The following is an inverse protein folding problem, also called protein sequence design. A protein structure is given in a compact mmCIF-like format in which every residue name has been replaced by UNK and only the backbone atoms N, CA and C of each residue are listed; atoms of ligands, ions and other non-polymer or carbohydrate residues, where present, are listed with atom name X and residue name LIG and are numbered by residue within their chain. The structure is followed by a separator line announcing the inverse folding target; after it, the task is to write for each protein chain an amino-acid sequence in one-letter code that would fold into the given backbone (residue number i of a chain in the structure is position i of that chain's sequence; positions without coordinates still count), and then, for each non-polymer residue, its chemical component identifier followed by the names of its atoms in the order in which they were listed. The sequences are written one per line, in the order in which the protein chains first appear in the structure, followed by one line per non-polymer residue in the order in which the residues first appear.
data_IF_994666244790
#
_entry.id   IF_994666244790
#
_cell.length_a   1.000
_cell.length_b   1.000
_cell.length_c   1.000
_cell.angle_alpha   90.00
_cell.angle_beta   90.00
_cell.angle_gamma   90.00
#
_symmetry.space_group_name_H-M   'P 1'
#
loop_
_entity.id
_entity.type
_entity.pdbx_description
1 polymer ?
#
# COMPACT_ATOMS: atom_id res chain seq x y z
N UNK A 1 -45.47 60.07 44.04
CA UNK A 1 -44.53 59.83 42.84
C UNK A 1 -43.08 58.67 43.10
N UNK A 2 -43.25 58.31 42.19
CA UNK A 2 -41.95 56.98 41.70
C UNK A 2 -41.62 56.56 40.39
N UNK A 3 -40.51 57.18 40.43
CA UNK A 3 -39.24 56.73 39.04
C UNK A 3 -38.31 56.48 39.15
N UNK A 4 -38.09 55.01 39.32
CA UNK A 4 -37.12 54.53 38.07
C UNK A 4 -35.81 54.40 37.99
N UNK A 5 -34.20 54.05 38.68
CA UNK A 5 -33.28 53.59 37.89
C UNK A 5 -33.46 52.85 37.28
N UNK A 6 -32.48 53.05 35.95
CA UNK A 6 -32.24 52.01 34.81
C UNK A 6 -31.23 51.78 34.76
N UNK A 7 -30.93 50.54 34.85
CA UNK A 7 -30.16 49.30 34.83
C UNK A 7 -29.43 49.16 33.67
N UNK A 8 -28.63 49.28 33.78
CA UNK A 8 -27.57 48.95 32.22
C UNK A 8 -27.25 47.57 32.00
N UNK A 9 -27.43 47.09 30.84
CA UNK A 9 -27.35 45.27 30.81
C UNK A 9 -25.84 45.45 30.50
N UNK A 10 -24.69 44.57 31.12
CA UNK A 10 -23.43 44.48 30.42
C UNK A 10 -23.89 43.57 29.05
N UNK A 11 -23.03 44.23 28.24
CA UNK A 11 -23.27 43.37 26.45
C UNK A 11 -22.09 42.19 27.03
N UNK A 12 -22.56 40.88 26.81
CA UNK A 12 -21.88 39.61 26.48
C UNK A 12 -20.89 39.51 25.42
N UNK A 13 -19.88 39.95 25.62
CA UNK A 13 -19.06 39.37 24.00
C UNK A 13 -19.45 37.70 23.75
N UNK A 14 -20.00 36.74 23.02
CA UNK A 14 -20.56 35.91 22.56
C UNK A 14 -19.03 35.28 21.77
N UNK A 15 -18.37 34.84 22.29
CA UNK A 15 -17.45 33.97 21.10
C UNK A 15 -17.87 32.62 20.64
N UNK A 16 -18.60 32.53 19.37
CA UNK A 16 -18.98 31.44 19.09
C UNK A 16 -17.86 30.44 19.10
N UNK A 17 -18.31 30.08 18.49
CA UNK A 17 -16.98 28.57 18.44
C UNK A 17 -16.69 28.21 17.10
N UNK A 18 -15.54 28.67 16.85
CA UNK A 18 -14.88 28.24 15.67
C UNK A 18 -16.16 27.22 15.12
N UNK A 19 -16.52 27.22 13.43
CA UNK A 19 -16.66 26.43 12.77
C UNK A 19 -15.94 25.04 12.60
N UNK A 20 -16.48 24.12 12.85
CA UNK A 20 -15.15 22.84 12.45
C UNK A 20 -14.58 22.41 11.06
N UNK A 21 -12.96 23.22 11.31
CA UNK A 21 -12.76 23.26 9.74
C UNK A 21 -12.35 21.45 9.27
N UNK A 22 -14.08 20.93 9.83
CA UNK A 22 -14.38 19.79 8.84
C UNK A 22 -14.55 20.03 7.59
N UNK A 23 -13.72 19.61 6.68
CA UNK A 23 -13.98 19.50 4.85
C UNK A 23 -15.59 19.01 5.49
N UNK A 24 -16.07 20.05 4.08
CA UNK A 24 -17.36 19.54 3.73
C UNK A 24 -18.00 18.20 3.70
N UNK A 25 -18.87 17.51 4.49
CA UNK A 25 -19.04 15.69 4.19
C UNK A 25 -19.05 15.50 2.57
N UNK A 26 -18.68 14.52 2.49
CA UNK A 26 -18.07 13.77 1.11
C UNK A 26 -17.32 14.69 0.44
N UNK A 27 -16.34 15.71 0.85
CA UNK A 27 -15.54 16.20 0.00
C UNK A 27 -13.67 16.46 0.54
N UNK A 28 -12.76 15.98 -0.38
CA UNK A 28 -11.56 16.17 -0.23
C UNK A 28 -10.63 17.69 -0.34
N UNK A 29 -10.14 17.61 0.25
CA UNK A 29 -9.70 18.45 0.03
C UNK A 29 -8.26 18.47 -1.00
N UNK A 30 -7.57 19.43 -1.67
CA UNK A 30 -6.38 19.34 -2.10
C UNK A 30 -5.89 20.69 -2.23
N UNK A 31 -4.66 20.39 -2.28
CA UNK A 31 -3.72 21.91 -2.13
C UNK A 31 -2.31 21.00 -2.60
N UNK A 32 -1.83 22.36 -3.75
CA UNK A 32 -0.52 22.27 -3.88
C UNK A 32 0.33 23.37 -3.17
N UNK A 33 1.29 22.84 -2.05
CA UNK A 33 1.87 23.94 -1.02
C UNK A 33 3.48 23.54 -1.60
N UNK A 34 3.96 24.38 -2.44
CA UNK A 34 5.23 24.39 -3.01
C UNK A 34 5.25 23.46 -3.91
N UNK A 35 5.90 22.48 -4.31
CA UNK A 35 6.01 21.83 -4.70
C UNK A 35 4.86 19.89 -4.33
N UNK A 36 4.76 20.09 -3.78
CA UNK A 36 3.88 19.07 -2.60
C UNK A 36 2.19 19.27 -3.06
N UNK A 37 1.94 17.99 -3.52
CA UNK A 37 0.15 17.94 -3.77
C UNK A 37 -0.05 17.25 -2.39
N UNK A 38 -0.66 18.03 -1.39
CA UNK A 38 -1.27 17.56 -0.34
C UNK A 38 -3.03 17.09 -0.54
N UNK A 39 -3.25 15.93 0.08
CA UNK A 39 -4.89 15.23 -0.59
C UNK A 39 -5.37 15.28 0.58
N UNK A 40 -6.52 15.50 1.52
CA UNK A 40 -7.02 14.94 2.36
C UNK A 40 -8.66 14.57 2.17
N UNK A 41 -8.45 13.56 2.48
CA UNK A 41 -10.41 13.17 2.66
C UNK A 41 -10.78 13.53 4.14
N UNK A 42 -12.24 13.51 4.38
CA UNK A 42 -12.88 13.75 5.13
C UNK A 42 -13.17 12.60 6.51
N UNK A 43 -14.21 12.27 6.89
CA UNK A 43 -14.72 11.14 7.85
C UNK A 43 -15.70 10.37 7.25
N UNK A 44 -16.07 10.83 6.24
CA UNK A 44 -16.70 9.65 5.35
C UNK A 44 -15.91 9.10 4.02
N UNK A 45 -17.18 7.61 3.89
CA UNK A 45 -16.20 7.56 2.27
C UNK A 45 -16.23 8.73 1.21
N UNK A 46 -14.98 8.87 0.63
CA UNK A 46 -13.97 8.71 -0.44
C UNK A 46 -13.72 8.03 -1.65
N UNK A 47 -14.13 8.69 -2.77
CA UNK A 47 -13.58 7.91 -3.73
C UNK A 47 -12.67 8.75 -4.95
N UNK A 48 -11.56 8.36 -5.17
CA UNK A 48 -11.05 9.92 -6.10
C UNK A 48 -9.97 8.65 -6.95
N UNK A 49 -9.97 9.41 -7.98
CA UNK A 49 -8.61 8.85 -8.55
C UNK A 49 -7.97 9.86 -9.19
N UNK A 50 -6.57 9.94 -9.39
CA UNK A 50 -5.35 10.49 -9.65
C UNK A 50 -4.94 10.27 -10.90
N UNK A 51 -4.28 11.33 -11.87
CA UNK A 51 -3.93 10.62 -13.65
C UNK A 51 -3.57 12.07 -13.71
N UNK A 52 -2.45 11.60 -15.13
CA UNK A 52 -2.35 12.79 -15.50
C UNK A 52 -3.15 12.94 -16.78
N UNK A 53 -3.61 14.23 -17.11
CA UNK A 53 -4.28 14.20 -18.63
C UNK A 53 -3.82 15.24 -18.90
N UNK A 54 -3.80 15.24 -20.38
CA UNK A 54 -3.29 16.22 -21.51
C UNK A 54 -4.27 17.11 -21.50
N UNK A 55 -4.44 18.47 -21.25
CA UNK A 55 -4.81 19.60 -21.31
C UNK A 55 -4.46 20.58 -22.45
N UNK A 56 -5.55 21.58 -22.78
CA UNK A 56 -4.91 22.44 -24.31
C UNK A 56 -3.67 23.45 -23.38
N UNK A 57 -3.22 23.26 -22.18
CA UNK A 57 -2.01 24.09 -22.04
C UNK A 57 -0.94 23.37 -21.44
N UNK A 58 -1.00 22.31 -21.13
CA UNK A 58 0.03 21.03 -21.18
C UNK A 58 -0.48 19.59 -20.49
N UNK A 59 0.40 19.22 -19.67
CA UNK A 59 0.03 17.99 -18.93
C UNK A 59 -0.23 18.56 -17.75
N UNK A 60 -1.34 17.98 -17.01
CA UNK A 60 -2.28 18.24 -15.65
C UNK A 60 -2.13 16.87 -14.60
N UNK A 61 -1.78 16.83 -13.70
CA UNK A 61 -2.41 15.90 -12.57
C UNK A 61 -3.18 16.56 -11.85
N UNK A 62 -4.95 15.55 -12.36
CA UNK A 62 -6.13 15.95 -12.41
C UNK A 62 -6.66 14.77 -11.12
N UNK A 63 -7.36 15.08 -10.31
CA UNK A 63 -8.23 14.91 -8.87
C UNK A 63 -9.16 14.70 -9.67
N UNK A 64 -10.07 13.42 -9.57
CA UNK A 64 -11.80 13.33 -9.84
C UNK A 64 -11.79 12.54 -8.57
N UNK A 65 -13.12 13.18 -8.22
CA UNK A 65 -14.21 12.91 -7.33
C UNK A 65 -15.14 12.24 -7.62
N UNK A 66 -15.14 10.40 -7.51
CA UNK A 66 -16.06 9.80 -8.02
C UNK A 66 -17.28 9.42 -6.72
N UNK A 67 -18.32 8.60 -7.41
CA UNK A 67 -19.96 8.31 -6.34
C UNK A 67 -20.37 9.25 -5.80
N UNK A 68 -20.14 10.32 -5.99
CA UNK A 68 -20.54 12.14 -5.22
C UNK A 68 -19.96 12.33 -4.65
N UNK A 69 -18.49 12.07 -4.64
CA UNK A 69 -17.24 12.89 -3.54
C UNK A 69 -16.98 14.06 -4.31
N UNK A 70 -16.81 15.28 -3.75
CA UNK A 70 -16.28 16.41 -4.46
C UNK A 70 -14.91 16.57 -4.34
N UNK A 71 -13.72 17.48 -4.63
CA UNK A 71 -12.65 17.50 -4.50
C UNK A 71 -12.39 19.13 -4.56
N UNK A 72 -11.92 19.67 -3.52
CA UNK A 72 -12.45 21.19 -3.64
C UNK A 72 -13.99 21.79 -3.70
N UNK A 73 -14.88 21.17 -3.37
CA UNK A 73 -16.44 21.15 -3.77
C UNK A 73 -16.90 21.40 -5.26
N UNK A 74 -15.70 20.68 -6.23
CA UNK A 74 -15.86 20.55 -7.25
C UNK A 74 -15.85 19.35 -7.98
N UNK A 75 -16.41 18.45 -9.19
CA UNK A 75 -16.27 17.09 -9.50
C UNK A 75 -14.18 16.70 -9.65
N UNK A 76 -13.57 17.97 -10.19
CA UNK A 76 -12.85 17.93 -10.28
C UNK A 76 -12.07 18.90 -10.21
N UNK A 77 -10.11 18.45 -9.84
CA UNK A 77 -9.56 20.04 -9.33
C UNK A 77 -8.15 19.49 -10.42
N UNK A 78 -7.57 20.75 -10.91
CA UNK A 78 -6.14 20.11 -11.75
C UNK A 78 -5.70 21.01 -11.39
N UNK A 79 -3.81 20.67 -11.50
CA UNK A 79 -2.72 20.64 -10.86
C UNK A 79 -2.11 20.84 -12.03
N UNK A 80 -1.16 21.28 -12.45
CA UNK A 80 0.20 21.68 -13.84
C UNK A 80 1.07 20.65 -13.49
N UNK A 81 0.80 19.40 -13.94
CA UNK A 81 1.62 18.53 -14.03
C UNK A 81 3.56 18.73 -13.32
N UNK A 82 3.69 19.94 -14.05
CA UNK A 82 5.45 20.23 -13.97
C UNK A 82 5.41 21.00 -12.16
N UNK A 83 4.20 21.11 -11.85
CA UNK A 83 4.51 22.15 -10.63
C UNK A 83 4.43 20.80 -9.42
N UNK A 84 3.83 19.98 -9.87
CA UNK A 84 3.60 18.74 -8.71
C UNK A 84 5.38 17.71 -8.69
N UNK A 85 5.37 18.22 -8.13
CA UNK A 85 7.18 16.96 -7.70
C UNK A 85 6.36 15.48 -6.23
N UNK A 86 5.90 16.48 -5.52
CA UNK A 86 6.08 15.13 -4.48
C UNK A 86 3.83 15.04 -4.67
N UNK A 87 3.32 14.08 -3.89
CA UNK A 87 1.84 13.48 -3.77
C UNK A 87 1.70 12.92 -2.07
N UNK A 88 1.12 13.67 -1.42
CA UNK A 88 0.68 13.17 0.29
C UNK A 88 -0.77 12.76 -0.19
N UNK A 89 -1.26 11.93 0.46
CA UNK A 89 -2.57 11.47 1.00
C UNK A 89 -2.73 11.32 2.00
N UNK A 90 -4.38 11.44 2.63
CA UNK A 90 -4.63 11.15 4.18
C UNK A 90 -6.06 11.15 3.74
N UNK A 91 -6.83 10.04 3.75
CA UNK A 91 -8.08 9.66 3.66
C UNK A 91 -8.69 10.26 4.78
N UNK A 92 -8.05 9.54 5.82
CA UNK A 92 -8.84 9.96 7.20
C UNK A 92 -9.41 8.97 8.13
N UNK A 93 -10.64 8.95 7.74
CA UNK A 93 -11.87 7.70 8.33
C UNK A 93 -12.64 7.59 7.20
N UNK A 94 -13.01 6.63 7.17
CA UNK A 94 -14.32 6.17 5.95
C UNK A 94 -13.72 4.84 5.37
N UNK A 95 -14.89 4.32 4.41
CA UNK A 95 -14.17 3.81 3.68
C UNK A 95 -13.51 4.02 2.26
N UNK A 96 -12.24 4.59 2.10
CA UNK A 96 -12.17 5.32 1.09
C UNK A 96 -11.50 4.26 -0.07
N UNK A 97 -11.39 4.68 -1.18
CA UNK A 97 -11.01 4.29 -2.49
C UNK A 97 -10.30 5.28 -3.17
N UNK A 98 -9.07 4.85 -3.69
CA UNK A 98 -7.91 5.66 -4.34
C UNK A 98 -7.51 5.32 -5.14
N UNK A 99 -7.53 5.51 -6.52
CA UNK A 99 -6.80 5.03 -7.57
C UNK A 99 -5.95 5.99 -7.91
N UNK A 100 -4.58 5.61 -8.06
CA UNK A 100 -3.34 6.24 -8.76
C UNK A 100 -3.01 5.68 -10.21
N UNK A 101 -3.28 6.49 -11.04
CA UNK A 101 -3.21 6.66 -12.30
C UNK A 101 -4.56 5.78 -13.10
N UNK A 102 -4.40 5.06 -13.81
CA UNK A 102 -5.88 4.44 -15.30
C UNK A 102 -5.56 4.77 -16.13
N UNK A 103 -6.23 5.06 -17.06
CA UNK A 103 -5.77 5.12 -19.04
C UNK A 103 -4.66 6.02 -19.06
N UNK A 104 -4.38 6.83 -18.28
CA UNK A 104 -3.06 7.92 -18.81
C UNK A 104 -1.84 7.55 -17.95
N UNK A 105 -2.05 6.75 -16.85
CA UNK A 105 -1.47 6.50 -15.85
C UNK A 105 -0.82 8.07 -15.07
N UNK A 106 0.21 7.32 -13.89
CA UNK A 106 0.37 8.65 -13.08
C UNK A 106 1.92 8.94 -12.86
N UNK A 107 2.57 9.75 -13.34
CA UNK A 107 4.59 9.71 -12.52
C UNK A 107 4.00 11.21 -11.58
N UNK A 108 5.20 10.44 -10.56
CA UNK A 108 5.66 10.97 -8.97
C UNK A 108 6.54 11.38 -9.46
N UNK A 109 7.82 12.57 -9.71
CA UNK A 109 9.35 12.93 -9.63
C UNK A 109 9.86 13.11 -8.29
N UNK A 110 9.47 13.29 -7.20
CA UNK A 110 9.62 12.92 -6.07
C UNK A 110 8.55 12.05 -4.39
N UNK A 111 8.31 12.47 -3.69
CA UNK A 111 8.38 10.66 -3.00
C UNK A 111 6.42 10.44 -3.10
N UNK A 112 6.07 9.73 -2.98
CA UNK A 112 4.64 9.60 -2.64
C UNK A 112 4.39 8.94 -1.57
N UNK A 113 3.57 9.45 -0.24
CA UNK A 113 2.85 9.36 1.05
C UNK A 113 1.32 9.03 0.91
N UNK A 114 0.66 7.37 1.26
CA UNK A 114 -0.80 7.36 1.30
C UNK A 114 -0.93 6.91 2.79
N UNK A 115 -1.73 8.00 3.44
CA UNK A 115 -2.25 7.08 4.87
C UNK A 115 -4.20 6.91 4.55
N UNK A 116 -4.70 5.84 4.09
CA UNK A 116 -5.89 5.29 4.22
C UNK A 116 -6.78 5.75 5.25
N UNK A 117 -5.76 5.41 6.47
CA UNK A 117 -6.88 5.74 7.71
C UNK A 117 -7.36 4.52 8.46
N UNK A 118 -8.36 4.79 9.10
CA UNK A 118 -9.21 4.23 9.82
C UNK A 118 -10.35 3.68 8.95
N UNK A 119 -11.01 2.34 8.25
CA UNK A 119 -11.70 2.18 7.60
C UNK A 119 -11.41 0.53 6.78
N UNK A 120 -12.41 0.24 5.91
CA UNK A 120 -11.95 -0.49 4.55
C UNK A 120 -11.83 -0.01 3.85
N UNK A 121 -10.57 0.41 3.35
CA UNK A 121 -9.69 0.93 2.34
C UNK A 121 -9.53 0.30 1.06
N UNK A 122 -9.28 1.01 -0.02
CA UNK A 122 -8.83 0.41 -1.25
C UNK A 122 -7.93 1.40 -1.98
N UNK A 123 -6.85 0.84 -2.19
CA UNK A 123 -5.31 1.78 -2.82
C UNK A 123 -5.54 1.13 -4.20
N UNK A 124 -5.47 1.51 -5.65
CA UNK A 124 -5.21 1.05 -6.40
C UNK A 124 -4.12 1.97 -7.53
N UNK A 125 -3.28 0.67 -7.85
CA UNK A 125 -2.07 1.56 -8.51
C UNK A 125 -2.20 1.04 -9.91
N UNK A 126 -2.56 2.26 -11.41
CA UNK A 126 -2.51 1.39 -12.85
C UNK A 126 -1.75 2.53 -13.52
N UNK A 127 -0.47 1.62 -13.85
CA UNK A 127 0.50 2.61 -14.91
C UNK A 127 1.24 3.86 -14.28
N UNK A 128 1.92 3.16 -12.96
CA UNK A 128 2.27 4.55 -11.79
C UNK A 128 3.73 4.78 -11.65
N UNK A 129 4.11 5.63 -11.89
CA UNK A 129 6.16 5.47 -11.72
C UNK A 129 5.62 6.80 -10.45
N UNK A 130 6.90 6.26 -9.71
CA UNK A 130 7.45 7.11 -8.48
C UNK A 130 8.79 6.94 -8.78
N UNK A 131 9.37 7.92 -8.92
CA UNK A 131 10.77 8.34 -9.00
C UNK A 131 11.04 8.89 -7.22
N UNK A 132 10.67 9.04 -6.18
CA UNK A 132 11.57 9.03 -5.00
C UNK A 132 10.88 7.78 -3.96
N UNK A 133 10.83 7.66 -2.44
CA UNK A 133 10.26 6.73 -2.03
C UNK A 133 8.87 6.94 -1.87
N UNK A 134 7.91 5.43 -2.01
CA UNK A 134 6.74 5.48 -1.40
C UNK A 134 6.60 4.72 -0.05
N UNK A 135 5.75 5.26 0.48
CA UNK A 135 5.42 4.77 1.66
C UNK A 135 3.51 4.88 1.77
N UNK A 136 2.95 3.76 2.14
CA UNK A 136 1.37 3.49 2.23
C UNK A 136 1.06 3.07 3.84
N UNK A 137 0.18 3.42 4.12
CA UNK A 137 -0.30 3.00 5.75
C UNK A 137 -1.92 3.02 5.44
N UNK A 138 -1.92 0.99 5.73
CA UNK A 138 -3.28 1.31 5.55
C UNK A 138 -4.08 1.60 7.01
N UNK A 139 -3.79 1.32 7.45
CA UNK A 139 -4.00 1.76 9.39
C UNK A 139 -4.64 0.62 9.83
N UNK A 140 -6.16 1.01 10.12
CA UNK A 140 -7.26 0.55 11.00
C UNK A 140 -8.12 -0.25 10.31
N UNK A 141 -8.60 -1.40 9.90
CA UNK A 141 -9.83 -1.85 9.09
C UNK A 141 -9.17 -3.08 8.17
N UNK A 142 -9.84 -3.33 7.15
CA UNK A 142 -9.31 -4.92 6.60
C UNK A 142 -9.38 -4.15 4.84
N UNK A 143 -7.68 -3.58 4.82
CA UNK A 143 -7.79 -3.08 3.96
C UNK A 143 -7.91 -3.77 2.35
N UNK A 144 -7.67 -3.20 1.12
CA UNK A 144 -7.11 -3.97 0.28
C UNK A 144 -5.97 -3.04 -0.64
N UNK A 145 -5.09 -3.39 -1.09
CA UNK A 145 -3.89 -2.84 -1.96
C UNK A 145 -2.73 -3.63 -2.68
N UNK A 146 -4.56 -3.02 -4.39
CA UNK A 146 -3.56 -3.88 -5.54
C UNK A 146 -2.69 -2.73 -6.63
N UNK A 147 -1.39 -3.34 -6.59
CA UNK A 147 -0.96 -2.91 -7.90
C UNK A 147 -0.67 -3.87 -9.28
N UNK A 148 -1.50 -2.94 -10.03
CA UNK A 148 -2.42 -3.63 -11.36
C UNK A 148 -1.23 -2.94 -12.32
N UNK A 149 -0.63 -3.96 -12.72
CA UNK A 149 0.57 -4.09 -13.95
C UNK A 149 1.09 -2.61 -14.40
N UNK A 150 2.78 -2.44 -14.77
CA UNK A 150 2.89 -1.06 -15.18
C UNK A 150 3.38 0.05 -14.16
N UNK A 151 3.75 -0.43 -12.92
CA UNK A 151 3.83 0.57 -11.98
C UNK A 151 5.41 0.12 -11.83
N UNK A 152 6.18 1.43 -11.73
CA UNK A 152 7.19 1.62 -11.61
C UNK A 152 7.92 2.16 -10.49
N UNK A 153 8.39 1.78 -9.15
CA UNK A 153 9.02 2.46 -8.05
C UNK A 153 10.64 2.70 -8.63
N UNK A 154 11.51 3.24 -8.41
CA UNK A 154 12.81 3.69 -8.54
C UNK A 154 12.91 4.24 -7.36
N UNK A 155 12.34 4.54 -6.12
CA UNK A 155 13.14 4.89 -4.87
C UNK A 155 12.23 3.36 -4.34
N UNK A 156 12.73 3.45 -2.53
CA UNK A 156 12.26 1.90 -1.61
C UNK A 156 10.71 2.38 -1.68
N UNK A 157 10.16 1.22 -1.18
CA UNK A 157 8.81 1.38 -1.20
C UNK A 157 8.36 0.48 0.76
N UNK A 158 7.58 1.37 1.08
CA UNK A 158 7.10 0.29 2.70
C UNK A 158 5.83 0.46 2.29
N UNK A 159 5.19 -0.96 2.28
CA UNK A 159 3.68 -0.93 2.97
C UNK A 159 3.32 -1.44 4.38
N UNK A 160 2.88 -1.03 5.09
CA UNK A 160 2.23 -1.10 6.66
C UNK A 160 0.57 -1.09 6.69
N UNK A 161 0.38 -2.44 6.66
CA UNK A 161 -0.86 -2.94 6.77
C UNK A 161 -1.53 -2.74 7.60
N UNK A 162 -1.06 -2.82 9.08
CA UNK A 162 -1.00 -2.75 10.38
C UNK A 162 -2.12 -3.10 11.11
N UNK A 163 -3.50 -2.68 10.73
CA UNK A 163 -4.48 -3.52 12.18
C UNK A 163 -5.66 -3.99 11.15
N UNK A 164 -6.10 -5.24 11.34
CA UNK A 164 -7.36 -5.66 10.20
C UNK A 164 -6.92 -7.12 9.51
N UNK A 165 -7.73 -8.14 8.56
CA UNK A 165 -6.86 -8.76 7.29
C UNK A 165 -6.94 -8.24 6.27
N UNK A 166 -5.91 -7.77 6.22
CA UNK A 166 -5.62 -7.14 4.85
C UNK A 166 -5.02 -7.76 3.61
N UNK A 167 -5.27 -7.19 2.49
CA UNK A 167 -5.29 -7.73 1.10
C UNK A 167 -4.42 -7.14 0.10
N UNK A 168 -2.66 -7.43 -0.01
CA UNK A 168 -1.87 -6.72 -0.83
C UNK A 168 -2.02 -7.82 -2.07
N UNK A 169 -2.06 -7.18 -3.55
CA UNK A 169 -1.49 -7.75 -4.67
C UNK A 169 -0.99 -6.98 -5.94
N UNK A 170 -0.13 -7.67 -5.66
CA UNK A 170 0.81 -7.14 -7.17
C UNK A 170 0.71 -8.24 -8.79
N UNK A 171 0.30 -7.93 -9.17
CA UNK A 171 -0.32 -8.83 -10.93
C UNK A 171 -0.50 -8.34 -11.83
N UNK A 172 -0.48 -8.54 -13.19
CA UNK A 172 -0.21 -7.82 -14.41
C UNK A 172 -1.33 -8.27 -14.65
N UNK A 173 -2.58 -6.76 -14.91
CA UNK A 173 -3.82 -7.07 -15.44
C UNK A 173 -3.66 -5.62 -15.94
N UNK A 174 -1.76 -4.94 -16.14
CA UNK A 174 -1.90 -3.58 -16.81
C UNK A 174 -0.82 -3.42 -17.90
N UNK A 175 -0.24 -2.50 -18.85
CA UNK A 175 0.63 -3.17 -19.74
C UNK A 175 1.43 -3.76 -19.73
N UNK A 176 1.78 -4.19 -18.43
CA UNK A 176 3.45 -5.58 -18.37
C UNK A 176 3.19 -5.37 -16.85
N UNK A 177 4.62 -5.57 -15.83
CA UNK A 177 4.46 -5.91 -14.69
C UNK A 177 5.37 -4.62 -13.84
N UNK A 178 4.89 -5.29 -13.12
CA UNK A 178 5.01 -3.93 -11.62
C UNK A 178 6.92 -4.29 -11.48
N UNK A 179 7.52 -3.23 -11.06
CA UNK A 179 8.99 -3.38 -10.78
C UNK A 179 9.37 -2.21 -9.69
N UNK A 180 10.05 -3.27 -8.81
CA UNK A 180 10.39 -2.00 -7.77
C UNK A 180 11.74 -1.92 -7.79
N UNK A 181 12.69 -0.85 -8.20
CA UNK A 181 13.82 -1.05 -8.61
C UNK A 181 14.92 -1.00 -7.38
N UNK A 182 14.71 -0.84 -5.79
CA UNK A 182 14.84 -1.13 -4.70
C UNK A 182 14.00 -2.01 -3.76
N UNK A 183 14.35 -1.80 -2.67
CA UNK A 183 13.55 -2.72 -1.37
C UNK A 183 12.08 -1.97 -1.66
N UNK A 184 11.69 -3.26 -1.30
CA UNK A 184 10.19 -3.46 -1.17
C UNK A 184 10.07 -3.95 0.16
N UNK A 185 8.85 -3.31 0.88
CA UNK A 185 9.10 -4.25 2.42
C UNK A 185 7.81 -3.94 2.57
N UNK A 186 7.37 -4.94 3.03
CA UNK A 186 5.73 -4.93 3.88
C UNK A 186 5.38 -5.35 5.03
N UNK A 187 4.80 -4.78 5.80
CA UNK A 187 4.57 -5.53 7.29
C UNK A 187 2.93 -5.15 7.04
N UNK A 188 2.98 -7.18 7.45
CA UNK A 188 1.20 -7.15 7.99
C UNK A 188 0.88 -6.85 8.92
N UNK A 189 1.19 -6.84 9.59
CA UNK A 189 0.76 -6.42 11.51
C UNK A 189 -0.33 -7.36 12.26
N UNK A 190 -1.63 -6.55 12.65
CA UNK A 190 -1.86 -7.87 13.74
C UNK A 190 -3.25 -8.05 12.59
N UNK A 191 -3.62 -9.11 12.71
CA UNK A 191 -4.56 -9.75 11.83
C UNK A 191 -4.13 -10.69 10.40
N UNK A 192 -5.03 -11.70 9.70
CA UNK A 192 -5.07 -12.77 9.06
C UNK A 192 -4.72 -12.01 7.67
N UNK A 193 -3.26 -11.47 6.86
CA UNK A 193 -3.12 -10.82 5.82
C UNK A 193 -2.77 -11.59 5.04
N UNK A 194 -3.37 -11.25 3.69
CA UNK A 194 -2.74 -12.38 2.58
C UNK A 194 -2.23 -11.13 1.36
N UNK A 195 -0.70 -11.22 1.35
CA UNK A 195 0.23 -10.89 0.41
C UNK A 195 0.53 -11.92 -0.90
N UNK A 196 0.04 -11.38 -1.90
CA UNK A 196 0.55 -12.29 -3.17
C UNK A 196 1.51 -10.93 -4.05
N UNK A 197 2.39 -11.54 -4.58
CA UNK A 197 3.66 -11.07 -5.34
C UNK A 197 3.50 -11.91 -7.09
N UNK A 198 2.93 -11.37 -8.23
CA UNK A 198 2.77 -12.14 -8.75
C UNK A 198 3.39 -11.45 -10.42
N UNK A 199 2.73 -12.10 -11.05
CA UNK A 199 2.64 -11.56 -12.74
C UNK A 199 3.86 -10.77 -13.01
N UNK A 200 5.37 -11.08 -13.19
CA UNK A 200 6.92 -10.94 -13.72
C UNK A 200 7.14 -9.72 -12.66
N UNK A 201 6.47 -9.66 -11.49
CA UNK A 201 6.50 -8.46 -10.67
C UNK A 201 8.47 -8.93 -9.67
N UNK A 202 9.02 -7.75 -10.33
CA UNK A 202 10.37 -7.80 -9.69
C UNK A 202 11.26 -6.91 -8.94
N UNK A 203 12.04 -7.08 -7.99
CA UNK A 203 12.42 -6.36 -6.66
C UNK A 203 13.92 -6.69 -6.83
N UNK A 204 14.59 -5.08 -7.54
CA UNK A 204 15.86 -4.96 -7.74
C UNK A 204 16.45 -4.85 -5.87
N UNK A 205 16.17 -4.63 -5.23
CA UNK A 205 16.34 -4.61 -3.89
C UNK A 205 16.41 -6.02 -2.74
N UNK A 206 16.22 -5.64 -1.80
CA UNK A 206 15.48 -6.60 -0.52
C UNK A 206 13.79 -6.56 -0.71
N UNK A 207 13.39 -7.47 -0.77
CA UNK A 207 11.94 -8.00 -0.65
C UNK A 207 11.81 -8.50 0.78
N UNK A 208 11.21 -7.46 1.20
CA UNK A 208 11.02 -8.42 2.80
C UNK A 208 9.10 -7.94 3.52
N UNK A 209 8.62 -9.57 3.42
CA UNK A 209 7.65 -9.37 4.06
C UNK A 209 7.67 -9.55 5.83
N UNK A 210 6.95 -9.07 6.44
CA UNK A 210 6.83 -9.39 8.18
C UNK A 210 5.04 -9.46 7.91
N UNK A 211 5.52 -10.47 8.77
CA UNK A 211 3.46 -10.82 9.12
C UNK A 211 2.84 -10.30 10.34
N UNK A 212 3.84 -10.46 11.16
CA UNK A 212 3.53 -10.25 12.90
C UNK A 212 3.11 -11.49 13.28
N UNK A 213 1.69 -10.80 13.85
CA UNK A 213 0.49 -11.69 14.17
C UNK A 213 -0.30 -11.65 13.79
N UNK A 214 -1.11 -13.51 13.58
CA UNK A 214 -2.17 -13.85 12.78
C UNK A 214 -2.15 -14.74 11.55
N UNK A 215 -2.66 -15.59 10.96
CA UNK A 215 -2.65 -16.29 10.24
C UNK A 215 -2.20 -15.73 8.87
N UNK A 216 -0.80 -15.76 8.88
CA UNK A 216 -0.29 -14.77 7.32
C UNK A 216 -0.71 -16.09 6.44
N UNK A 217 -1.04 -15.29 5.11
CA UNK A 217 -0.42 -15.78 3.75
C UNK A 217 0.41 -14.67 2.65
N UNK A 218 1.43 -15.62 2.56
CA UNK A 218 2.48 -15.10 1.48
C UNK A 218 2.55 -15.84 0.51
N UNK A 219 1.74 -15.69 -1.09
CA UNK A 219 2.01 -16.12 -2.03
C UNK A 219 3.30 -15.14 -3.23
N UNK A 220 4.29 -16.21 -3.47
CA UNK A 220 5.19 -15.42 -4.75
C UNK A 220 5.60 -16.37 -5.69
N UNK A 221 4.46 -15.74 -6.36
CA UNK A 221 4.98 -16.38 -7.92
C UNK A 221 5.08 -15.68 -9.72
N UNK A 222 6.15 -16.63 -10.16
CA UNK A 222 6.47 -15.85 -11.52
C UNK A 222 7.11 -14.35 -11.25
N UNK A 223 8.08 -14.38 -10.22
CA UNK A 223 8.45 -12.89 -10.20
C UNK A 223 9.95 -13.20 -9.52
N UNK A 224 10.40 -11.87 -9.56
CA UNK A 224 11.83 -11.82 -9.51
C UNK A 224 12.54 -11.25 -8.53
N UNK A 225 13.43 -11.66 -7.34
CA UNK A 225 13.81 -10.79 -6.31
C UNK A 225 15.16 -10.74 -5.84
N UNK A 226 16.10 -9.41 -6.38
CA UNK A 226 17.57 -9.61 -5.64
C UNK A 226 17.55 -10.33 -4.65
N UNK A 227 16.76 -10.34 -3.46
CA UNK A 227 16.98 -10.64 -1.93
C UNK A 227 15.49 -10.99 -1.46
N UNK A 228 15.13 -11.89 -0.76
CA UNK A 228 13.83 -12.42 -0.40
C UNK A 228 14.47 -12.40 1.30
N UNK A 229 13.35 -11.81 2.02
CA UNK A 229 13.47 -12.07 3.42
C UNK A 229 11.94 -12.64 3.65
N UNK A 230 11.69 -13.10 4.39
CA UNK A 230 10.20 -13.33 4.69
C UNK A 230 9.82 -13.92 6.59
N UNK A 231 9.23 -13.55 7.26
CA UNK A 231 9.32 -13.28 8.55
C UNK A 231 7.78 -13.28 8.64
N UNK A 232 7.20 -14.55 9.26
CA UNK A 232 5.44 -14.76 9.29
C UNK A 232 5.16 -14.29 10.57
N UNK A 233 5.64 -14.61 11.39
CA UNK A 233 5.83 -14.66 13.06
C UNK A 233 5.04 -15.03 13.97
N UNK A 234 3.89 -15.17 14.36
CA UNK A 234 2.54 -15.67 15.32
C UNK A 234 1.38 -16.24 14.66
N UNK A 235 1.37 -17.43 14.33
CA UNK A 235 0.12 -17.27 14.15
C UNK A 235 0.42 -18.86 13.01
N UNK A 236 -0.79 -19.41 12.36
CA UNK A 236 -0.31 -20.93 11.54
C UNK A 236 -0.22 -20.10 9.82
N UNK A 237 0.81 -20.05 9.39
CA UNK A 237 1.44 -19.44 8.19
C UNK A 237 1.77 -19.82 7.24
N UNK A 238 0.95 -19.32 5.90
CA UNK A 238 1.37 -20.36 5.02
C UNK A 238 2.18 -19.34 3.93
N UNK A 239 3.35 -19.66 3.37
CA UNK A 239 4.57 -19.63 2.49
C UNK A 239 4.19 -20.17 0.66
N UNK A 240 3.91 -19.97 0.14
CA UNK A 240 3.76 -20.03 -1.81
C UNK A 240 5.16 -19.51 -2.21
N UNK A 241 5.90 -20.22 -2.68
CA UNK A 241 7.30 -19.67 -3.22
C UNK A 241 7.25 -20.29 -4.81
N UNK A 242 6.20 -19.92 -5.94
CA UNK A 242 6.09 -20.55 -7.40
C UNK A 242 4.91 -21.70 -7.17
N UNK A 243 4.37 -21.84 -8.61
CA UNK A 243 3.56 -22.69 -8.55
C UNK A 243 3.77 -23.73 -9.90
N UNK A 244 3.79 -24.82 -9.76
CA UNK A 244 3.76 -25.66 -11.40
C UNK A 244 4.84 -25.20 -12.36
N UNK A 245 5.02 -26.05 -13.64
CA UNK A 245 6.66 -25.64 -14.16
C UNK A 245 6.05 -24.44 -14.94
N UNK A 246 6.85 -23.23 -14.30
CA UNK A 246 7.34 -22.51 -15.23
C UNK A 246 6.50 -21.09 -14.48
N UNK A 247 5.74 -21.39 -13.55
CA UNK A 247 5.09 -20.31 -12.26
C UNK A 247 6.72 -20.34 -11.13
N UNK A 248 7.35 -20.57 -11.05
CA UNK A 248 8.78 -20.08 -9.92
C UNK A 248 8.92 -19.08 -9.96
N UNK A 249 9.43 -18.62 -8.96
CA UNK A 249 10.22 -17.61 -8.34
C UNK A 249 11.82 -17.56 -8.79
N UNK A 250 12.60 -16.97 -9.19
CA UNK A 250 13.91 -16.52 -9.03
C UNK A 250 14.60 -15.24 -7.90
N UNK A 251 15.32 -15.95 -6.84
CA UNK A 251 15.76 -15.40 -5.94
C UNK A 251 17.41 -15.35 -6.32
N UNK A 252 17.74 -14.14 -6.39
CA UNK A 252 19.50 -13.96 -6.85
C UNK A 252 20.25 -13.95 -5.96
N UNK A 253 20.20 -13.84 -4.76
CA UNK A 253 21.48 -13.76 -3.77
C UNK A 253 20.68 -14.95 -2.74
N UNK A 254 20.26 -13.97 -1.51
CA UNK A 254 19.96 -14.92 -0.64
C UNK A 254 18.25 -15.04 -0.67
N UNK A 255 17.51 -16.44 -0.22
CA UNK A 255 16.30 -16.42 0.39
C UNK A 255 16.09 -16.82 2.11
N UNK A 256 16.00 -15.84 2.56
CA UNK A 256 15.68 -16.47 4.15
C UNK A 256 13.80 -16.28 4.01
N UNK A 257 13.24 -17.55 5.11
CA UNK A 257 12.27 -17.67 5.37
C UNK A 257 12.20 -18.34 6.92
N UNK A 258 11.77 -17.03 7.98
CA UNK A 258 11.21 -17.92 9.29
C UNK A 258 9.96 -17.38 9.36
N UNK A 259 9.17 -18.80 9.66
CA UNK A 259 7.90 -19.25 9.68
C UNK A 259 7.56 -18.75 11.19
N UNK A 260 8.31 -19.11 12.04
CA UNK A 260 7.86 -18.86 13.35
C UNK A 260 7.27 -19.51 14.43
N UNK A 261 6.38 -18.82 14.99
CA UNK A 261 5.24 -19.63 16.38
C UNK A 261 3.87 -19.72 15.24
N UNK A 262 3.72 -21.49 15.55
CA UNK A 262 2.78 -21.84 14.46
C UNK A 262 2.67 -23.16 13.96
N UNK A 263 1.71 -23.63 13.64
CA UNK A 263 1.91 -25.04 12.75
C UNK A 263 1.92 -24.37 11.61
N UNK A 264 3.00 -24.19 10.94
CA UNK A 264 2.97 -23.18 9.86
C UNK A 264 3.64 -24.48 7.99
N UNK A 265 3.12 -23.47 7.29
CA UNK A 265 3.42 -24.52 5.60
C UNK A 265 4.62 -23.70 4.78
N UNK A 266 5.24 -24.08 4.49
CA UNK A 266 6.01 -23.41 3.49
C UNK A 266 6.15 -24.84 2.18
N UNK A 267 5.59 -24.11 0.98
CA UNK A 267 5.26 -24.75 -0.17
C UNK A 267 6.08 -23.98 -1.11
N UNK A 268 7.17 -24.52 -2.04
CA UNK A 268 8.10 -24.23 -2.84
C UNK A 268 7.98 -24.98 -4.12
N UNK A 269 8.18 -24.60 -5.34
CA UNK A 269 8.02 -25.20 -6.74
C UNK A 269 8.38 -24.68 -7.24
N UNK A 270 9.02 -25.08 -8.68
CA UNK A 270 9.89 -24.39 -9.86
C UNK A 270 10.87 -23.41 -9.46
N UNK A 271 11.54 -22.69 -8.58
CA UNK A 271 11.91 -21.62 -7.96
C UNK A 271 13.64 -21.94 -7.80
N UNK A 272 14.31 -20.59 -8.47
CA UNK A 272 15.50 -20.82 -8.28
C UNK A 272 15.87 -20.06 -7.37
N UNK A 273 16.96 -20.50 -6.37
CA UNK A 273 17.71 -19.28 -5.01
C UNK A 273 19.57 -19.44 -5.17
N UNK A 274 19.85 -17.80 -4.25
CA UNK A 274 21.51 -18.23 -4.61
C UNK A 274 22.17 -19.05 -3.44
N UNK A 275 21.48 -18.32 -2.19
CA UNK A 275 21.42 -19.27 -1.00
C UNK A 275 20.07 -19.25 -0.47
N UNK A 276 19.91 -20.27 0.83
CA UNK A 276 18.78 -20.74 1.50
C UNK A 276 18.75 -20.63 3.17
N UNK A 277 17.97 -20.06 3.52
CA UNK A 277 17.60 -20.64 5.05
C UNK A 277 16.34 -20.37 5.36
N UNK A 278 16.14 -21.71 5.70
CA UNK A 278 14.39 -21.90 5.88
C UNK A 278 14.66 -22.28 7.24
N UNK A 279 13.22 -21.50 8.13
CA UNK A 279 13.32 -22.07 9.43
C UNK A 279 11.81 -22.68 9.40
N UNK A 280 11.20 -23.38 10.01
CA UNK A 280 9.97 -23.70 10.32
C UNK A 280 9.42 -22.72 11.94
N UNK A 281 10.57 -23.17 12.53
CA UNK A 281 10.56 -21.97 14.19
C UNK A 281 9.99 -23.19 14.78
N UNK A 282 9.22 -22.75 16.02
CA UNK A 282 8.38 -23.73 16.88
C UNK A 282 7.31 -23.53 16.87
N UNK A 283 6.54 -24.77 16.44
CA UNK A 283 5.46 -25.60 16.20
C UNK A 283 5.64 -27.15 15.10
N UNK A 284 4.58 -27.42 14.96
CA UNK A 284 4.60 -28.57 13.62
C UNK A 284 4.46 -27.58 12.61
N UNK A 285 5.61 -27.67 11.77
CA UNK A 285 5.90 -26.93 10.71
C UNK A 285 5.71 -28.31 9.38
N UNK A 286 4.99 -27.55 8.12
CA UNK A 286 5.23 -28.72 7.08
C UNK A 286 6.26 -28.12 5.63
N UNK A 287 7.01 -28.31 4.92
CA UNK A 287 7.60 -28.27 4.11
C UNK A 287 7.57 -29.03 2.67
N UNK A 288 6.85 -28.33 1.85
CA UNK A 288 6.51 -29.17 0.55
C UNK A 288 7.40 -29.00 -0.42
N UNK A 289 8.48 -29.58 -0.71
CA UNK A 289 9.43 -29.62 -2.14
C UNK A 289 8.29 -29.75 -2.67
N UNK A 290 7.84 -29.25 -3.78
CA UNK A 290 7.17 -29.97 -4.89
C UNK A 290 7.81 -30.35 -5.96
N UNK A 291 9.18 -30.12 -6.21
CA UNK A 291 10.34 -30.21 -7.73
C UNK A 291 10.25 -28.83 -8.72
N UNK A 292 11.66 -29.10 -9.18
CA UNK A 292 12.34 -28.56 -10.16
C UNK A 292 12.74 -27.04 -9.30
N UNK A 293 12.97 -27.27 -8.03
CA UNK A 293 13.71 -26.43 -6.97
C UNK A 293 15.15 -26.28 -7.25
N UNK A 294 15.64 -25.37 -6.82
CA UNK A 294 17.36 -25.16 -6.91
C UNK A 294 17.64 -24.20 -5.66
N UNK A 295 17.61 -24.54 -4.27
CA UNK A 295 17.93 -23.61 -3.86
C UNK A 295 19.33 -23.17 -3.24
N UNK A 296 20.09 -23.21 -3.87
CA UNK A 296 21.44 -22.84 -4.62
C UNK A 296 22.76 -23.16 -3.16
N UNK A 297 23.77 -22.44 -3.08
CA UNK A 297 24.47 -23.00 -1.75
C UNK A 297 25.09 -21.72 -1.37
N UNK A 298 25.31 -22.23 0.34
CA UNK A 298 24.56 -22.79 1.41
C UNK A 298 23.44 -23.01 0.99
N UNK A 299 22.70 -24.18 2.06
CA UNK A 299 21.30 -24.44 2.12
C UNK A 299 21.24 -24.84 3.67
N UNK A 300 20.22 -24.11 3.74
CA UNK A 300 19.76 -24.36 5.59
C UNK A 300 18.27 -24.71 5.22
N UNK A 301 17.61 -25.86 5.35
CA UNK A 301 16.31 -26.30 5.72
C UNK A 301 15.87 -26.76 7.20
N UNK A 302 15.57 -26.13 8.09
CA UNK A 302 15.36 -26.37 9.56
C UNK A 302 14.01 -26.96 10.26
N UNK A 303 14.10 -27.61 11.59
CA UNK A 303 12.36 -26.90 11.88
C UNK A 303 11.35 -27.60 11.27
N UNK A 304 10.89 -28.61 10.52
CA UNK A 304 10.29 -29.47 9.58
C UNK A 304 10.37 -30.50 10.24
N UNK A 305 9.49 -31.07 11.03
CA UNK A 305 9.18 -32.77 11.34
C UNK A 305 9.15 -33.37 10.57
#
# INVERSE_FOLDING_TARGET
MSSRVARTKPMRLLIESLEERCTPAGNVAAVLSGSTLAITGDAQDNQIQIQIIIDPDGLSVVIDGLSGTQVNGASSVWFPAFSVNSIVIQMNQGNDEVSLGGLFGLAVQGNLSVDLGAGKDELTFIKTIVNGSTTIRARAGNDTINFRGGNTFTGPALVDLAQGNDNLRSFDEGPGPNSFNKSLRILGGAGDDTVSIAGNTTVGGTFEFQGQAGDDTLSALISTFKKLVVDTGVGNDSVLLGEGPGLGITVQTSATVLLGVGDDLLDVMGSTFGSTFFDGGPGTDTFLNLGGNNFGVPSVIVSFP
#
